data_IF_633559014668
#
_entry.id   IF_633559014668
#
_cell.length_a   1.000
_cell.length_b   1.000
_cell.length_c   1.000
_cell.angle_alpha   90.00
_cell.angle_beta   90.00
_cell.angle_gamma   90.00
#
_symmetry.space_group_name_H-M   'P 1'
#
loop_
_entity.id
_entity.type
_entity.pdbx_description
1 polymer ?
#
# COMPACT_ATOMS: atom_id res chain seq x y z
N UNK A 1 27.07 -0.47 -12.10
CA UNK A 1 26.83 -1.70 -11.82
C UNK A 1 26.06 -2.19 -12.86
N UNK A 2 24.85 -3.28 -11.99
CA UNK A 2 23.74 -3.45 -13.05
C UNK A 2 22.59 -3.09 -12.53
N UNK A 3 22.40 -2.54 -11.51
CA UNK A 3 21.29 -1.58 -11.03
C UNK A 3 21.58 -0.63 -12.18
N UNK A 4 22.68 0.56 -12.80
CA UNK A 4 23.28 1.43 -13.52
C UNK A 4 22.33 0.90 -15.34
N UNK A 5 23.07 -0.20 -15.61
CA UNK A 5 22.81 -0.75 -16.94
C UNK A 5 21.37 -0.97 -17.27
N UNK A 6 20.59 -1.27 -16.10
CA UNK A 6 19.13 -1.99 -16.25
C UNK A 6 18.06 -0.88 -16.08
N UNK A 7 19.01 0.49 -15.38
CA UNK A 7 18.34 1.67 -15.50
C UNK A 7 17.48 1.12 -14.00
N UNK A 8 17.44 0.43 -12.92
CA UNK A 8 16.69 0.36 -12.35
C UNK A 8 16.28 1.63 -11.24
N UNK A 9 16.60 2.43 -11.58
CA UNK A 9 16.50 3.64 -10.24
C UNK A 9 15.11 4.16 -11.13
N UNK A 10 15.68 4.37 -12.54
CA UNK A 10 14.46 5.29 -13.39
C UNK A 10 12.95 4.33 -13.69
N UNK A 11 13.25 3.05 -13.76
CA UNK A 11 11.95 2.24 -13.69
C UNK A 11 11.30 1.90 -12.37
N UNK A 12 12.12 2.13 -11.12
CA UNK A 12 11.62 2.23 -9.63
C UNK A 12 10.77 3.66 -9.70
N UNK A 13 11.35 4.82 -9.89
CA UNK A 13 10.19 6.00 -9.94
C UNK A 13 9.44 6.24 -11.45
N UNK A 14 9.43 5.20 -12.01
CA UNK A 14 8.47 5.54 -13.36
C UNK A 14 7.10 4.34 -12.94
N UNK A 15 7.72 3.46 -11.88
CA UNK A 15 6.47 2.45 -11.40
C UNK A 15 5.99 2.64 -10.42
N UNK A 16 6.88 3.75 -9.32
CA UNK A 16 6.02 4.51 -7.90
C UNK A 16 4.97 5.70 -8.71
N UNK A 17 5.23 5.85 -9.19
CA UNK A 17 3.87 7.00 -10.13
C UNK A 17 3.29 6.25 -10.53
N UNK A 18 2.96 5.15 -11.31
CA UNK A 18 2.20 4.08 -11.61
C UNK A 18 1.24 3.53 -10.35
N UNK A 19 1.81 3.09 -9.40
CA UNK A 19 1.28 2.51 -8.17
C UNK A 19 0.34 3.45 -7.28
N UNK A 20 0.91 4.41 -7.27
CA UNK A 20 0.90 5.34 -6.57
C UNK A 20 -0.97 6.03 -6.84
N UNK A 21 -0.38 6.55 -8.69
CA UNK A 21 -1.92 7.40 -9.12
C UNK A 21 -2.88 5.95 -8.97
N UNK A 22 -2.68 4.68 -9.17
CA UNK A 22 -3.85 3.64 -9.01
C UNK A 22 -4.04 3.45 -7.34
N UNK A 23 -3.44 3.66 -6.37
CA UNK A 23 -3.67 3.92 -5.14
C UNK A 23 -4.62 5.06 -4.65
N UNK A 24 -4.04 6.44 -5.49
CA UNK A 24 -5.40 7.50 -5.23
C UNK A 24 -6.64 7.46 -5.59
N UNK A 25 -6.80 6.80 -7.19
CA UNK A 25 -7.74 6.74 -7.99
C UNK A 25 -8.88 5.44 -7.23
N UNK A 26 -7.90 4.17 -6.37
CA UNK A 26 -8.85 3.45 -4.73
C UNK A 26 -9.53 4.74 -3.94
N UNK A 27 -8.56 5.23 -3.45
CA UNK A 27 -8.78 6.18 -2.50
C UNK A 27 -9.90 7.09 -2.61
N UNK A 28 -10.40 7.34 -3.99
CA UNK A 28 -11.28 8.22 -4.35
C UNK A 28 -12.42 7.32 -4.85
N UNK A 29 -12.07 5.83 -4.84
CA UNK A 29 -13.52 4.92 -4.46
C UNK A 29 -13.86 4.59 -3.51
N UNK A 30 -12.66 4.33 -2.94
CA UNK A 30 -12.99 3.27 -1.38
C UNK A 30 -12.85 4.34 -0.28
N UNK A 31 -14.06 4.74 1.03
CA UNK A 31 -13.54 5.09 2.11
C UNK A 31 -12.41 4.59 3.12
N UNK A 32 -12.06 3.47 2.68
CA UNK A 32 -11.41 2.37 3.39
C UNK A 32 -9.42 2.90 3.17
N UNK A 33 -9.05 4.00 2.48
CA UNK A 33 -7.80 4.00 2.39
C UNK A 33 -7.53 5.62 3.16
N UNK A 34 -7.26 5.50 4.06
CA UNK A 34 -6.72 6.96 4.68
C UNK A 34 -5.74 7.34 4.17
N UNK A 35 -4.76 7.32 3.67
CA UNK A 35 -3.35 7.86 3.32
C UNK A 35 -2.53 6.78 2.83
N UNK A 36 -1.68 7.39 1.70
CA UNK A 36 -0.60 6.85 1.13
C UNK A 36 0.67 7.53 0.97
N UNK A 37 1.48 6.58 1.39
CA UNK A 37 3.00 7.08 1.72
C UNK A 37 3.96 6.29 0.99
N UNK A 38 4.76 7.26 0.41
CA UNK A 38 5.86 6.22 -0.41
C UNK A 38 7.32 7.01 -0.45
N UNK A 39 8.36 6.27 -0.87
CA UNK A 39 9.46 6.63 -1.48
C UNK A 39 10.05 5.83 -1.99
N UNK A 40 10.57 6.00 -3.49
CA UNK A 40 9.94 4.83 -4.77
C UNK A 40 9.54 3.44 -4.74
N UNK A 41 9.53 2.78 -4.92
CA UNK A 41 8.80 1.50 -4.36
C UNK A 41 8.46 1.04 -3.10
N UNK A 42 8.88 2.05 -2.27
CA UNK A 42 8.56 1.48 -0.86
C UNK A 42 7.23 1.88 -0.19
N UNK A 43 6.29 1.00 -0.35
CA UNK A 43 5.20 1.80 0.21
C UNK A 43 3.95 1.11 1.80
N UNK A 44 3.46 2.64 2.30
CA UNK A 44 2.62 2.11 2.87
C UNK A 44 1.52 2.87 2.84
N UNK A 45 0.36 1.83 2.99
CA UNK A 45 -1.15 2.52 3.14
C UNK A 45 -1.73 2.30 4.40
N UNK A 46 -2.38 3.31 4.92
CA UNK A 46 -3.16 3.26 6.14
C UNK A 46 -4.62 2.79 5.80
N UNK A 47 -4.99 1.95 6.73
CA UNK A 47 -6.28 1.60 6.31
C UNK A 47 -7.30 2.24 7.41
N UNK A 48 -8.39 2.57 7.08
CA UNK A 48 -9.52 2.60 8.21
C UNK A 48 -10.45 4.15 7.32
N UNK A 49 -11.52 4.12 8.40
CA UNK A 49 -12.74 5.02 7.94
C UNK A 49 -12.30 6.29 9.33
N UNK A 50 -12.92 7.00 9.21
CA UNK A 50 -13.12 8.26 10.06
C UNK A 50 -13.96 7.75 11.06
N UNK A 51 -13.32 8.27 12.16
CA UNK A 51 -13.92 7.10 13.87
C UNK A 51 -13.52 5.97 13.92
N UNK A 52 -12.90 5.52 13.22
CA UNK A 52 -12.50 3.80 13.21
C UNK A 52 -11.15 3.19 14.28
N UNK A 53 -12.06 2.68 15.76
CA UNK A 53 -11.10 2.26 16.73
C UNK A 53 -9.56 1.31 15.95
N UNK A 54 -8.58 1.60 16.55
CA UNK A 54 -7.19 0.83 15.79
C UNK A 54 -7.33 -0.77 15.94
N UNK A 55 -7.78 -1.15 16.82
CA UNK A 55 -8.29 -2.65 15.97
C UNK A 55 -9.04 -3.32 14.80
N UNK A 56 -10.31 -2.28 14.75
CA UNK A 56 -11.01 -1.87 13.54
C UNK A 56 -10.21 -2.26 12.35
N UNK A 57 -9.39 -1.08 12.45
CA UNK A 57 -8.09 -0.56 11.42
C UNK A 57 -7.60 -1.98 11.26
N UNK A 58 -7.24 -2.51 11.77
CA UNK A 58 -6.00 -3.65 11.50
C UNK A 58 -7.22 -5.12 11.21
N UNK A 59 -8.02 -4.87 11.70
CA UNK A 59 -9.03 -5.96 11.16
C UNK A 59 -9.26 -5.76 9.93
N UNK A 60 -9.70 -4.63 9.48
CA UNK A 60 -9.51 -4.80 7.65
C UNK A 60 -7.64 -4.73 7.18
N UNK A 61 -6.86 -3.79 7.83
CA UNK A 61 -6.10 -4.45 7.23
C UNK A 61 -5.52 -5.59 6.89
N UNK A 62 -5.86 -6.67 7.56
CA UNK A 62 -5.42 -8.17 7.97
C UNK A 62 -6.90 -8.42 6.46
N UNK A 63 -7.92 -8.23 6.42
CA UNK A 63 -8.83 -8.80 5.67
C UNK A 63 -8.16 -8.67 3.83
N UNK A 64 -7.71 -7.45 3.92
CA UNK A 64 -7.44 -6.99 2.60
C UNK A 64 -5.88 -7.92 2.13
N UNK A 65 -4.90 -7.93 3.36
CA UNK A 65 -3.57 -8.91 3.23
C UNK A 65 -4.26 -10.42 2.85
N UNK A 66 -5.28 -10.68 3.53
CA UNK A 66 -5.56 -12.41 2.84
C UNK A 66 -6.49 -12.21 1.57
N UNK A 67 -7.44 -11.42 1.13
CA UNK A 67 -8.06 -11.32 0.20
C UNK A 67 -6.76 -10.90 -0.95
N UNK A 68 -6.00 -10.03 -0.74
CA UNK A 68 -4.98 -10.12 -1.70
C UNK A 68 -4.08 -11.24 -2.38
N UNK A 69 -3.64 -12.08 -1.00
CA UNK A 69 -3.03 -13.39 -0.90
C UNK A 69 -3.65 -14.29 -1.57
N UNK A 70 -5.40 -14.15 -1.64
CA UNK A 70 -6.26 -15.50 -1.96
C UNK A 70 -6.28 -14.92 -4.19
N UNK A 71 -5.80 -13.87 -3.95
CA UNK A 71 -5.56 -13.54 -5.31
C UNK A 71 -4.09 -13.72 -6.14
N UNK A 72 -3.57 -14.20 -4.96
CA UNK A 72 -1.59 -14.58 -5.26
C UNK A 72 -1.33 -13.38 -5.18
N UNK A 73 -1.13 -12.24 -4.70
CA UNK A 73 -0.69 -11.14 -4.39
C UNK A 73 -0.29 -10.88 -3.06
N UNK A 74 1.40 -11.25 -2.81
CA UNK A 74 1.83 -11.20 -1.47
C UNK A 74 1.79 -10.24 -1.02
N UNK A 75 1.06 -9.12 0.05
CA UNK A 75 1.38 -7.85 0.96
C UNK A 75 1.49 -7.89 2.49
N UNK A 76 1.98 -7.53 3.12
CA UNK A 76 1.77 -7.76 4.44
C UNK A 76 1.37 -6.28 5.33
N UNK A 77 1.04 -6.17 6.69
CA UNK A 77 0.77 -5.64 7.54
C UNK A 77 2.00 -4.86 8.21
N UNK A 78 2.14 -3.36 8.19
CA UNK A 78 3.99 -2.63 8.74
C UNK A 78 2.77 -1.78 10.04
N UNK A 79 4.02 -1.20 10.67
CA UNK A 79 3.49 -0.34 11.81
C UNK A 79 2.94 -1.02 13.52
N UNK A 80 2.94 0.51 13.89
CA UNK A 80 2.95 -0.43 15.78
C UNK A 80 1.35 -0.93 15.78
N UNK A 81 0.42 -0.08 15.33
CA UNK A 81 -1.13 -1.19 15.66
C UNK A 81 -1.49 -2.30 14.61
N UNK A 82 -0.33 -2.35 13.25
CA UNK A 82 -0.70 -3.44 12.43
C UNK A 82 -1.67 -2.89 11.61
N UNK A 83 -1.96 -1.77 11.35
CA UNK A 83 -3.30 -0.81 10.50
C UNK A 83 -2.66 -0.60 9.17
N UNK A 84 -1.43 -0.71 9.24
CA UNK A 84 -0.72 -0.17 7.42
C UNK A 84 -0.22 -1.75 6.59
N UNK A 85 -0.41 -1.48 5.50
CA UNK A 85 0.00 -2.05 4.36
C UNK A 85 1.30 -1.70 3.79
#
# INVERSE_FOLDING_TARGET
AILQRDQIPQKALAMSQRLRAGLEKLAQQQPGIRAIRNAGLFFGVDIGSEGTAATGRRAMALDVVNAMRDDGVLISTTGANEDSL
#
